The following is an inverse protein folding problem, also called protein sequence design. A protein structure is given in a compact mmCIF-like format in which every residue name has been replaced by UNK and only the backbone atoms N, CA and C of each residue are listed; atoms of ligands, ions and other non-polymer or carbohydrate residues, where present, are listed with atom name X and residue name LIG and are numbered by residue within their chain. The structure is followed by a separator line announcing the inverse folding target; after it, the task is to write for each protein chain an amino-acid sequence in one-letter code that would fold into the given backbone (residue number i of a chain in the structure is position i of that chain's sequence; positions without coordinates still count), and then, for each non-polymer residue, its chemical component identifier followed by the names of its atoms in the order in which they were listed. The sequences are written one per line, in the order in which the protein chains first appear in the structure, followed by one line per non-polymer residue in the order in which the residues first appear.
data_IF_696177669458
#
_entry.id   IF_696177669458
#
_cell.length_a   1.000
_cell.length_b   1.000
_cell.length_c   1.000
_cell.angle_alpha   90.00
_cell.angle_beta   90.00
_cell.angle_gamma   90.00
#
_symmetry.space_group_name_H-M   'P 1'
#
loop_
_entity.id
_entity.type
_entity.pdbx_description
1 polymer ?
#
# COMPACT_ATOMS: atom_id res chain seq x y z
N UNK A 1 13.55 0.26 12.90
CA UNK A 1 12.63 -0.71 12.41
C UNK A 1 13.12 -1.21 10.86
N UNK A 2 13.09 -2.02 10.62
CA UNK A 2 13.65 -3.39 8.99
C UNK A 2 12.04 -2.75 8.40
N UNK A 3 12.13 -2.60 7.09
CA UNK A 3 11.09 -2.16 6.56
C UNK A 3 10.96 -2.55 5.73
N UNK A 4 10.34 -3.57 4.67
CA UNK A 4 9.87 -4.07 3.20
C UNK A 4 8.77 -3.37 2.45
N UNK A 5 8.88 -2.54 1.54
CA UNK A 5 8.13 -1.81 0.59
C UNK A 5 7.92 -2.34 -0.50
N UNK A 6 6.82 -3.00 -0.92
CA UNK A 6 6.11 -3.71 -1.63
C UNK A 6 5.53 -2.41 -3.28
N UNK A 7 6.42 -1.87 -3.68
CA UNK A 7 5.80 -0.78 -4.75
C UNK A 7 6.20 -0.83 -6.08
N UNK A 8 5.39 -0.43 -7.08
CA UNK A 8 5.99 -0.43 -8.77
C UNK A 8 5.20 0.67 -9.33
N UNK A 9 4.20 1.22 -8.63
CA UNK A 9 3.39 2.30 -9.38
C UNK A 9 4.28 3.53 -9.04
N UNK A 10 4.50 4.58 -10.35
CA UNK A 10 5.39 5.69 -10.15
C UNK A 10 5.21 6.87 -8.86
N UNK A 11 3.45 7.13 -8.49
CA UNK A 11 2.66 7.85 -7.77
C UNK A 11 3.39 6.60 -5.77
N UNK A 12 2.84 5.36 -6.17
CA UNK A 12 3.52 4.42 -5.29
C UNK A 12 5.11 4.88 -4.84
N UNK A 13 5.79 4.57 -5.52
CA UNK A 13 7.59 5.09 -5.49
C UNK A 13 7.63 6.40 -4.93
N UNK A 14 7.07 7.33 -5.41
CA UNK A 14 7.23 8.56 -4.84
C UNK A 14 6.79 8.78 -3.10
N UNK A 15 5.91 8.02 -2.74
CA UNK A 15 5.44 7.72 -1.58
C UNK A 15 6.47 7.11 -0.29
N UNK A 16 7.20 5.70 -1.00
CA UNK A 16 8.11 5.20 -0.61
C UNK A 16 9.47 5.65 -0.47
N UNK A 17 9.90 6.85 -1.70
CA UNK A 17 10.76 7.79 -1.20
C UNK A 17 10.68 9.18 -0.54
N UNK A 18 9.58 9.52 -0.25
CA UNK A 18 9.04 10.48 1.15
C UNK A 18 9.45 9.91 2.24
N UNK A 19 9.32 8.58 2.52
CA UNK A 19 9.07 7.97 3.87
C UNK A 19 10.01 7.32 3.96
N UNK A 20 11.47 6.46 3.31
CA UNK A 20 12.16 5.58 3.30
C UNK A 20 13.42 6.02 4.28
N UNK A 21 13.66 7.46 4.44
CA UNK A 21 14.56 7.77 5.16
C UNK A 21 14.39 8.90 6.68
N UNK A 22 13.01 7.78 7.00
CA UNK A 22 12.37 8.63 8.13
C UNK A 22 13.54 8.08 9.25
N UNK A 23 13.38 9.06 10.42
CA UNK A 23 14.19 9.07 11.57
C UNK A 23 13.98 7.22 12.39
N UNK A 24 12.48 6.97 12.28
CA UNK A 24 12.35 5.38 12.66
C UNK A 24 12.77 4.25 11.95
N UNK A 25 13.08 4.59 10.66
CA UNK A 25 13.41 3.17 9.95
C UNK A 25 15.19 2.85 9.66
N UNK A 26 15.52 2.09 10.26
CA UNK A 26 16.73 1.55 10.15
C UNK A 26 17.34 1.34 8.76
N UNK A 27 16.59 0.20 8.07
CA UNK A 27 16.81 -0.12 7.20
C UNK A 27 15.37 -0.30 5.88
N UNK A 28 15.95 -0.17 4.78
CA UNK A 28 13.98 -0.41 4.25
C UNK A 28 14.37 -0.90 2.59
N UNK A 29 14.28 -2.24 2.03
CA UNK A 29 14.40 -2.38 1.18
C UNK A 29 12.46 -2.38 0.13
N UNK A 30 12.86 -2.23 -1.01
CA UNK A 30 11.88 -1.68 -2.11
C UNK A 30 11.79 -3.17 -3.23
N UNK A 31 11.25 -3.62 -3.46
CA UNK A 31 10.58 -4.79 -4.11
C UNK A 31 9.43 -4.40 -5.59
N UNK A 32 9.80 -4.54 -6.47
CA UNK A 32 8.74 -4.49 -7.46
C UNK A 32 7.96 -5.98 -8.34
N UNK A 33 8.71 -6.61 -7.40
CA UNK A 33 8.05 -8.22 -7.96
C UNK A 33 7.62 -8.74 -7.22
N UNK A 34 6.75 -9.63 -6.60
CA UNK A 34 6.47 -10.68 -5.74
C UNK A 34 7.73 -12.07 -5.87
N UNK A 35 8.24 -12.25 -7.09
CA UNK A 35 9.20 -12.89 -7.27
C UNK A 35 10.71 -12.60 -6.57
N UNK A 36 11.03 -11.25 -7.03
CA UNK A 36 12.50 -10.61 -6.10
C UNK A 36 12.06 -10.28 -4.90
N UNK A 37 10.82 -10.09 -4.45
CA UNK A 37 10.45 -10.16 -2.77
C UNK A 37 10.67 -11.38 -2.14
N UNK A 38 10.18 -12.45 -2.99
CA UNK A 38 9.91 -14.08 -2.40
C UNK A 38 11.87 -14.71 -2.10
N UNK A 39 12.58 -14.56 -3.35
CA UNK A 39 14.00 -14.91 -3.20
C UNK A 39 14.51 -14.09 -2.52
N UNK A 40 14.15 -12.95 -2.24
CA UNK A 40 14.96 -11.75 -0.65
C UNK A 40 14.50 -12.84 0.51
N UNK A 41 13.32 -12.99 0.66
CA UNK A 41 12.77 -13.73 1.90
C UNK A 41 13.71 -14.93 2.32
N UNK A 42 13.55 -15.76 1.00
CA UNK A 42 14.75 -17.33 1.10
C UNK A 42 15.84 -17.08 1.62
N UNK A 43 16.53 -15.98 1.78
CA UNK A 43 18.25 -16.05 1.77
C UNK A 43 17.92 -14.53 3.09
N UNK A 44 17.04 -13.73 3.53
CA UNK A 44 17.28 -13.14 4.43
C UNK A 44 17.01 -13.48 6.18
N UNK A 45 17.99 -12.91 6.79
CA UNK A 45 18.34 -13.42 7.96
C UNK A 45 17.98 -12.32 9.01
N UNK A 46 17.64 -11.55 8.37
CA UNK A 46 17.05 -10.05 8.89
C UNK A 46 15.94 -10.12 9.54
N UNK A 47 15.37 -9.50 10.56
CA UNK A 47 14.06 -9.41 11.53
C UNK A 47 13.35 -8.47 10.54
N UNK A 48 12.26 -8.44 9.81
CA UNK A 48 11.36 -7.51 9.12
C UNK A 48 10.38 -7.15 10.42
N UNK A 49 9.88 -6.34 10.59
CA UNK A 49 9.38 -5.80 11.50
C UNK A 49 7.92 -5.29 10.94
N UNK A 50 8.05 -4.30 9.74
CA UNK A 50 6.24 -4.36 8.67
C UNK A 50 6.91 -4.83 6.82
N UNK A 51 5.83 -4.80 6.57
CA UNK A 51 5.49 -5.34 5.06
C UNK A 51 5.00 -4.52 4.57
N UNK A 52 5.52 -3.09 3.62
CA UNK A 52 3.95 -1.91 3.14
C UNK A 52 3.77 -2.08 2.15
N UNK A 53 2.43 -2.49 1.58
CA UNK A 53 2.10 -2.56 0.18
C UNK A 53 1.17 -1.74 -0.67
N UNK A 54 2.02 -0.71 -1.51
CA UNK A 54 1.71 0.51 -1.77
C UNK A 54 1.14 0.50 -3.17
N UNK A 55 -0.04 0.51 -3.82
CA UNK A 55 -0.39 0.73 -5.38
C UNK A 55 0.38 -0.58 -6.17
N UNK A 56 -0.07 -1.70 -4.67
CA UNK A 56 0.36 -3.17 -5.68
C UNK A 56 -0.94 -4.20 -6.10
N UNK A 57 -0.41 -4.69 -7.29
CA UNK A 57 -1.66 -5.54 -7.84
C UNK A 57 -1.87 -6.68 -6.94
N UNK A 58 -1.05 -7.71 -7.00
CA UNK A 58 -0.88 -9.06 -6.82
C UNK A 58 -1.12 -9.32 -5.52
N UNK A 59 -2.08 -10.43 -5.00
CA UNK A 59 -2.25 -10.89 -3.83
C UNK A 59 -0.97 -11.61 -3.21
N UNK A 60 -0.57 -11.24 -1.86
CA UNK A 60 0.30 -11.79 -1.24
C UNK A 60 -0.09 -13.38 -0.54
N UNK A 61 0.69 -14.31 -0.35
CA UNK A 61 0.31 -15.40 0.02
C UNK A 61 -0.07 -15.29 1.13
N UNK A 62 -0.98 -16.31 1.84
CA UNK A 62 -0.83 -16.45 3.16
C UNK A 62 -0.06 -16.74 3.94
N UNK A 63 0.82 -17.81 3.71
CA UNK A 63 2.39 -17.51 4.47
C UNK A 63 3.42 -16.02 4.49
N UNK A 64 2.68 -15.17 4.06
CA UNK A 64 3.20 -13.90 4.26
C UNK A 64 2.51 -12.92 5.56
N UNK A 65 1.63 -13.04 4.86
CA UNK A 65 0.29 -12.20 5.53
C UNK A 65 0.51 -12.20 6.84
N UNK A 66 0.33 -14.33 7.50
CA UNK A 66 0.45 -14.41 8.20
C UNK A 66 1.92 -14.54 9.72
N UNK A 67 2.89 -14.45 8.52
CA UNK A 67 4.35 -14.15 9.21
C UNK A 67 4.85 -13.15 9.09
N UNK A 68 4.08 -12.18 8.88
CA UNK A 68 4.76 -10.75 8.63
C UNK A 68 3.63 -9.88 9.10
N UNK A 69 4.00 -8.62 10.12
CA UNK A 69 3.08 -7.44 9.52
C UNK A 69 2.70 -6.64 8.32
N UNK A 70 1.97 -6.94 7.33
CA UNK A 70 1.52 -6.50 6.13
C UNK A 70 0.34 -5.39 6.63
N UNK A 71 0.98 -3.88 5.81
CA UNK A 71 -0.02 -3.02 5.74
C UNK A 71 -0.28 -2.54 4.31
N UNK A 72 -1.15 -2.83 4.22
CA UNK A 72 -1.67 -2.32 2.67
C UNK A 72 -2.47 -0.52 3.15
N UNK A 73 -2.38 -0.25 1.51
CA UNK A 73 -2.53 1.60 1.53
C UNK A 73 -3.74 1.07 0.27
N UNK A 74 -5.10 1.76 0.67
CA UNK A 74 -6.32 1.36 -0.27
C UNK A 74 -6.62 2.94 -0.21
N UNK A 75 -6.68 3.42 -1.82
CA UNK A 75 -7.49 4.39 -1.64
C UNK A 75 -8.70 4.85 -2.03
N UNK A 76 -9.26 4.37 -0.63
CA UNK A 76 -11.12 4.64 -0.26
C UNK A 76 -11.12 4.77 0.87
N UNK A 77 -12.47 4.92 1.75
CA UNK A 77 -12.73 5.06 2.81
C UNK A 77 -13.57 3.67 3.39
N UNK A 78 -12.76 2.91 3.65
CA UNK A 78 -12.84 1.34 3.89
C UNK A 78 -14.11 1.34 5.08
N UNK A 79 -14.69 0.43 5.34
CA UNK A 79 -15.72 -0.78 4.05
C UNK A 79 -15.53 -0.38 2.94
N UNK A 80 -15.76 0.90 2.49
CA UNK A 80 -16.60 1.04 1.01
C UNK A 80 -15.06 0.85 0.24
N UNK A 81 -15.62 0.33 -1.22
CA UNK A 81 -15.17 0.28 -2.50
C UNK A 81 -13.88 -0.44 -2.69
N UNK A 82 -14.05 -1.97 -1.73
CA UNK A 82 -13.00 -2.95 -1.68
C UNK A 82 -12.61 -3.09 -3.02
N UNK A 83 -11.26 -4.29 -2.90
CA UNK A 83 -11.25 -4.82 -4.42
C UNK A 83 -10.23 -3.77 -5.19
N UNK A 84 -10.20 -4.01 -6.78
CA UNK A 84 -9.74 -3.27 -7.88
C UNK A 84 -10.29 -1.75 -7.91
N UNK A 85 -9.63 -0.91 -8.67
CA UNK A 85 -9.72 0.17 -9.15
C UNK A 85 -10.60 0.85 -8.48
N UNK A 86 -10.54 1.31 -7.09
CA UNK A 86 -11.16 1.68 -6.40
C UNK A 86 -11.16 3.44 -6.70
N UNK A 87 -10.27 4.07 -6.91
CA UNK A 87 -10.45 5.85 -7.51
C UNK A 87 -11.53 5.20 -8.57
N UNK A 88 -11.32 4.93 -9.68
CA UNK A 88 -11.96 5.17 -10.70
C UNK A 88 -13.42 4.64 -10.79
N UNK A 89 -13.75 3.73 -9.46
CA UNK A 89 -15.40 3.18 -9.36
C UNK A 89 -15.61 4.49 -8.27
N UNK A 90 -15.25 5.29 -7.28
CA UNK A 90 -15.58 6.91 -7.22
C UNK A 90 -16.13 7.86 -8.11
N UNK A 91 -14.45 8.30 -8.38
CA UNK A 91 -14.80 8.84 -9.97
C UNK A 91 -16.40 8.52 -10.44
N UNK A 92 -16.35 7.46 -10.91
CA UNK A 92 -18.01 7.36 -11.63
C UNK A 92 -18.85 7.49 -10.97
N UNK A 93 -19.09 7.22 -9.30
CA UNK A 93 -19.92 7.21 -8.74
C UNK A 93 -20.35 8.51 -8.43
N UNK A 94 -19.39 9.89 -8.40
CA UNK A 94 -19.30 11.39 -8.56
C UNK A 94 -18.84 11.49 -6.88
N UNK A 95 -18.30 10.65 -6.48
CA UNK A 95 -17.55 11.05 -5.41
C UNK A 95 -15.87 11.45 -5.51
N UNK A 96 -16.21 12.57 -5.12
CA UNK A 96 -15.04 13.87 -5.41
C UNK A 96 -14.02 13.97 -4.43
N UNK A 97 -14.51 13.52 -2.50
CA UNK A 97 -13.67 13.42 -1.73
C UNK A 97 -13.99 12.08 -1.05
N UNK A 98 -12.52 11.65 -0.69
CA UNK A 98 -12.65 10.23 -0.28
C UNK A 98 -11.19 9.93 1.37
N UNK A 99 -10.85 8.95 1.26
CA UNK A 99 -10.18 9.18 2.43
C UNK A 99 -9.06 8.19 1.29
N UNK A 100 -7.59 7.73 1.90
CA UNK A 100 -6.33 6.70 2.01
C UNK A 100 -6.95 6.12 3.26
N UNK A 101 -6.61 4.51 3.20
CA UNK A 101 -7.04 3.86 4.25
C UNK A 101 -5.37 3.18 4.30
N UNK A 102 -4.97 3.23 5.45
CA UNK A 102 -4.05 2.16 5.78
C UNK A 102 -4.52 1.04 6.71
N UNK A 103 -4.32 -0.02 6.25
CA UNK A 103 -5.11 -1.25 6.90
C UNK A 103 -4.17 -2.41 7.51
N UNK A 104 -4.75 -3.54 7.82
CA UNK A 104 -3.77 -5.00 8.05
C UNK A 104 -4.41 -5.60 7.22
N UNK A 105 -2.91 -6.15 6.22
CA UNK A 105 -3.70 -6.96 5.26
C UNK A 105 -3.58 -8.73 5.84
N UNK A 106 -4.49 -9.09 5.61
CA UNK A 106 -4.86 -10.39 6.11
C UNK A 106 -5.36 -11.38 4.57
N UNK A 107 -5.73 -13.03 4.64
CA UNK A 107 -6.22 -13.61 3.42
C UNK A 107 -7.00 -13.21 3.02
N UNK A 108 -8.21 -12.42 3.61
CA UNK A 108 -9.05 -11.74 2.95
C UNK A 108 -9.07 -10.20 2.69
N UNK A 109 -9.40 -10.49 0.79
CA UNK A 109 -9.12 -8.84 0.51
C UNK A 109 -9.98 -7.69 1.16
N UNK A 110 -9.06 -6.99 1.49
CA UNK A 110 -8.77 -5.22 2.33
C UNK A 110 -10.14 -5.24 2.89
N UNK A 111 -10.00 -6.37 4.65
CA UNK A 111 -10.79 -6.76 5.25
C UNK A 111 -10.47 -6.50 6.72
N UNK A 112 -8.68 -6.39 6.59
CA UNK A 112 -7.88 -6.13 7.78
C UNK A 112 -8.32 -5.18 8.80
N UNK A 113 -8.00 -5.04 9.95
CA UNK A 113 -8.80 -3.86 10.75
C UNK A 113 -7.63 -2.46 9.87
N UNK A 114 -8.40 -1.58 9.85
CA UNK A 114 -7.83 -0.14 9.83
C UNK A 114 -6.89 0.43 10.74
N UNK A 115 -5.73 0.65 10.43
CA UNK A 115 -5.22 1.46 11.26
C UNK A 115 -5.13 2.71 11.48
N UNK A 116 -5.63 3.73 10.16
CA UNK A 116 -4.96 5.06 10.46
C UNK A 116 -6.43 5.07 8.56
N UNK A 117 -6.72 6.92 8.47
CA UNK A 117 -7.76 6.95 7.40
C UNK A 117 -7.05 8.59 7.79
N UNK A 118 -6.70 9.22 5.87
CA UNK A 118 -5.81 10.21 5.86
C UNK A 118 -7.80 10.77 4.84
N UNK A 119 -7.73 12.25 4.66
CA UNK A 119 -8.43 12.93 3.72
C UNK A 119 -7.80 12.21 2.84
N UNK A 120 -8.24 12.15 1.37
CA UNK A 120 -8.42 12.38 -0.16
C UNK A 120 -9.08 12.83 -1.23
N UNK A 121 -8.39 14.07 -2.11
CA UNK A 121 -9.38 14.55 -2.88
C UNK A 121 -9.58 13.84 -4.16
N UNK A 122 -10.39 13.87 -4.72
CA UNK A 122 -10.11 13.00 -6.02
C UNK A 122 -10.84 14.16 -7.45
N UNK A 123 -10.38 15.09 -6.99
CA UNK A 123 -10.43 16.25 -8.00
C UNK A 123 -9.60 16.45 -9.26
N UNK A 124 -9.58 16.75 -9.97
CA UNK A 124 -8.39 17.02 -10.83
C UNK A 124 -8.88 16.43 -12.35
N UNK A 125 -8.60 17.36 -13.30
CA UNK A 125 -8.37 17.27 -14.73
C UNK A 125 -8.16 16.05 -15.22
N UNK A 126 -7.34 14.87 -14.86
CA UNK A 126 -6.50 13.83 -15.36
C UNK A 126 -6.16 12.88 -14.04
N UNK A 127 -6.26 11.60 -14.35
CA UNK A 127 -5.63 10.18 -13.45
C UNK A 127 -4.56 10.87 -12.81
N UNK A 128 -3.39 11.37 -13.35
CA UNK A 128 -2.10 11.77 -12.47
C UNK A 128 -2.14 13.02 -11.51
N UNK A 129 -3.29 13.72 -11.86
CA UNK A 129 -3.21 14.68 -11.05
C UNK A 129 -4.04 14.09 -9.23
N UNK A 130 -4.67 13.33 -10.00
CA UNK A 130 -5.73 12.30 -8.93
C UNK A 130 -4.69 11.73 -7.76
N UNK A 131 -3.77 10.87 -8.43
CA UNK A 131 -2.51 10.19 -7.49
C UNK A 131 -1.20 10.97 -6.98
N UNK A 132 -1.29 11.60 -7.79
CA UNK A 132 -0.48 13.05 -7.14
C UNK A 132 -1.11 13.52 -5.49
N UNK A 133 -2.58 13.51 -5.22
CA UNK A 133 -2.94 13.93 -4.67
C UNK A 133 -2.81 12.66 -2.92
N UNK A 134 -2.11 11.18 -3.47
CA UNK A 134 -2.45 10.59 -2.83
C UNK A 134 -0.79 10.80 -1.64
N UNK A 135 0.52 11.12 -2.97
CA UNK A 135 1.73 11.71 -2.90
C UNK A 135 1.80 12.26 -1.28
#
# INVERSE_FOLDING_TARGET
MNIIFLAYRSWALNVVEAIKEHEKIDSSFLFKSNKDFSSFLETNIQKIDAVFVIGWSDILSDNIVDAYTCVGMHPSDLPNYKGGSPIQNQIIDGITSTKASLFHLTSTLDEGGVYLKESLSLEGDCMDEIFHNIE
#
